data_IF_060554600512
#
_entry.id   IF_060554600512
#
_cell.length_a   1.000
_cell.length_b   1.000
_cell.length_c   1.000
_cell.angle_alpha   90.00
_cell.angle_beta   90.00
_cell.angle_gamma   90.00
#
_symmetry.space_group_name_H-M   'P 1'
#
loop_
_entity.id
_entity.type
_entity.pdbx_description
1 polymer ?
#
# COMPACT_ATOMS: atom_id res chain seq x y z
N UNK A 1 -12.84 11.82 -21.65
CA UNK A 1 -12.94 11.74 -20.36
C UNK A 1 -12.86 10.83 -19.45
N UNK A 2 -11.89 9.80 -19.72
CA UNK A 2 -11.71 8.16 -19.19
C UNK A 2 -11.23 8.77 -17.55
N UNK A 3 -11.91 8.69 -16.91
CA UNK A 3 -11.48 8.06 -15.14
C UNK A 3 -10.65 8.82 -14.95
N UNK A 4 -10.48 9.97 -13.98
CA UNK A 4 -9.63 10.70 -13.30
C UNK A 4 -9.45 9.41 -11.77
N UNK A 5 -9.36 8.22 -11.74
CA UNK A 5 -9.11 7.72 -10.44
C UNK A 5 -7.57 7.16 -10.17
N UNK A 6 -7.52 7.55 -9.18
CA UNK A 6 -5.76 6.60 -8.39
C UNK A 6 -6.12 5.51 -7.97
N UNK A 7 -5.64 4.23 -8.34
CA UNK A 7 -5.82 2.77 -7.81
C UNK A 7 -4.08 2.57 -7.35
N UNK A 8 -4.65 2.32 -5.88
CA UNK A 8 -2.94 1.78 -5.07
C UNK A 8 -3.35 0.18 -4.71
N UNK A 9 -2.38 -0.66 -5.27
CA UNK A 9 -2.54 -1.83 -5.00
C UNK A 9 -0.97 -2.17 -3.97
N UNK A 10 -1.21 -2.76 -3.08
CA UNK A 10 -0.50 -2.99 -1.91
C UNK A 10 0.13 -4.39 -1.50
N UNK A 11 1.01 -5.39 -2.07
CA UNK A 11 1.14 -6.59 -1.82
C UNK A 11 1.64 -6.53 -0.31
N UNK A 12 1.14 -7.43 0.64
CA UNK A 12 1.86 -7.77 1.83
C UNK A 12 2.10 -8.68 2.47
N UNK A 13 2.99 -9.26 3.19
CA UNK A 13 2.68 -10.46 4.24
C UNK A 13 2.85 -9.76 5.87
N UNK A 14 1.73 -9.99 6.33
CA UNK A 14 1.77 -9.87 8.31
C UNK A 14 2.19 -10.69 8.62
N UNK A 15 2.04 -10.29 10.18
CA UNK A 15 2.87 -11.35 11.33
C UNK A 15 1.56 -13.37 11.36
N UNK A 16 1.89 -13.87 11.25
CA UNK A 16 1.42 -15.21 11.30
C UNK A 16 1.52 -15.51 12.82
N UNK A 17 0.77 -16.70 12.46
CA UNK A 17 -0.20 -17.67 14.17
C UNK A 17 -1.94 -16.94 14.27
N UNK A 18 -1.98 -17.54 15.09
CA UNK A 18 -3.11 -17.88 15.56
C UNK A 18 -3.73 -17.75 17.10
N UNK A 19 -2.65 -16.76 18.14
CA UNK A 19 -2.97 -16.47 19.37
C UNK A 19 -3.52 -14.64 19.42
N UNK A 20 -3.70 -14.46 20.67
CA UNK A 20 -4.47 -13.60 20.63
C UNK A 20 -3.20 -12.12 20.32
N UNK A 21 -2.36 -12.61 20.85
CA UNK A 21 -1.55 -11.36 20.54
C UNK A 21 -0.81 -11.35 19.55
N UNK A 22 -1.39 -12.54 18.44
CA UNK A 22 -0.51 -12.76 16.61
C UNK A 22 -1.89 -11.38 16.34
N UNK A 23 -3.04 -11.18 16.46
CA UNK A 23 -3.88 -10.41 16.02
C UNK A 23 -3.85 -8.87 16.31
N UNK A 24 -3.05 -8.51 17.44
CA UNK A 24 -3.09 -7.35 17.95
C UNK A 24 -1.59 -6.86 16.82
N UNK A 25 -0.15 -8.10 16.63
CA UNK A 25 0.61 -7.83 16.18
C UNK A 25 0.74 -7.22 14.26
N UNK A 26 -0.74 -8.39 13.77
CA UNK A 26 -1.03 -7.89 12.51
C UNK A 26 -2.24 -7.18 12.48
N UNK A 27 -2.62 -6.44 13.49
CA UNK A 27 -3.43 -4.93 13.28
C UNK A 27 -2.49 -4.19 12.76
N UNK A 28 -1.44 -4.24 13.56
CA UNK A 28 -0.08 -2.97 14.17
C UNK A 28 0.51 -2.86 12.72
N UNK A 29 0.91 -4.34 11.98
CA UNK A 29 1.67 -4.47 10.46
C UNK A 29 0.47 -3.21 9.97
N UNK A 30 -0.75 -3.83 9.51
CA UNK A 30 -1.86 -3.00 9.09
C UNK A 30 -1.62 -1.24 8.91
N UNK A 31 -1.67 -1.22 10.37
CA UNK A 31 -1.42 0.59 11.01
C UNK A 31 -0.38 0.98 9.98
N UNK A 32 0.65 0.47 10.20
CA UNK A 32 1.83 1.00 9.77
C UNK A 32 1.72 0.90 8.05
N UNK A 33 1.72 0.14 7.33
CA UNK A 33 1.69 0.20 6.05
C UNK A 33 0.77 1.08 5.34
N UNK A 34 -0.25 1.62 6.53
CA UNK A 34 -1.77 2.49 6.00
C UNK A 34 -0.83 4.06 6.09
N UNK A 35 -0.16 3.78 7.59
CA UNK A 35 0.62 4.95 7.76
C UNK A 35 2.29 5.25 6.73
N UNK A 36 2.75 4.52 5.85
CA UNK A 36 3.51 4.64 5.17
C UNK A 36 3.63 4.69 3.83
N UNK A 37 2.43 4.12 4.05
CA UNK A 37 1.46 4.39 2.11
C UNK A 37 0.90 5.75 2.38
N UNK A 38 1.33 6.69 1.90
CA UNK A 38 0.83 8.06 1.16
C UNK A 38 1.68 8.64 -0.01
N UNK A 39 0.84 8.03 -1.10
CA UNK A 39 0.57 8.68 -2.15
C UNK A 39 0.76 10.67 -2.47
N UNK A 40 1.87 11.25 -2.88
CA UNK A 40 1.78 12.69 -3.19
C UNK A 40 0.46 12.71 -3.84
N UNK A 41 -0.54 13.54 -3.58
CA UNK A 41 -1.83 13.82 -4.51
C UNK A 41 -1.30 14.52 -5.50
N UNK A 42 -1.80 14.22 -7.09
CA UNK A 42 -1.30 15.34 -8.23
C UNK A 42 -0.12 15.86 -8.35
N UNK A 43 0.71 15.66 -8.14
CA UNK A 43 2.37 16.15 -7.87
C UNK A 43 2.40 15.33 -9.65
N UNK A 44 2.23 16.76 -10.93
CA UNK A 44 2.90 16.10 -12.26
C UNK A 44 4.60 15.01 -12.15
N UNK A 45 4.85 14.19 -11.01
CA UNK A 45 6.04 14.05 -10.79
C UNK A 45 5.59 12.51 -12.40
N UNK A 46 6.53 12.56 -13.19
CA UNK A 46 6.38 11.01 -14.19
C UNK A 46 6.40 9.83 -13.66
N UNK A 47 5.17 9.10 -13.20
CA UNK A 47 4.98 8.09 -12.06
C UNK A 47 5.18 7.08 -13.36
N UNK A 48 5.48 5.82 -13.11
CA UNK A 48 5.44 4.84 -14.34
C UNK A 48 4.09 5.11 -14.34
N UNK A 49 3.79 4.22 -15.81
CA UNK A 49 2.32 4.03 -16.03
C UNK A 49 2.46 2.33 -16.52
N UNK A 50 3.56 1.70 -16.55
CA UNK A 50 3.51 -0.01 -16.88
C UNK A 50 4.29 -0.47 -15.65
N UNK A 51 3.89 -1.68 -15.23
CA UNK A 51 4.63 -2.31 -14.17
C UNK A 51 6.39 -2.32 -14.42
N UNK A 52 6.43 -2.84 -15.72
CA UNK A 52 7.84 -2.68 -16.30
C UNK A 52 8.62 -1.22 -15.93
N UNK A 53 8.34 -0.05 -16.00
CA UNK A 53 8.58 1.13 -15.90
C UNK A 53 9.23 1.51 -14.10
N UNK A 54 8.80 0.64 -13.42
CA UNK A 54 9.13 0.51 -11.50
C UNK A 54 10.35 -0.15 -11.79
N UNK A 55 11.40 -0.38 -12.12
CA UNK A 55 12.88 -1.35 -11.71
C UNK A 55 13.80 -0.08 -11.56
#
# INVERSE_FOLDING_TARGET
>A
MLRETSFCFVCCHLASGGKEGDVLLRNLDVADILARTRFPGGATQELPEKILDHE
#
